data_IF_831211530148
#
_entry.id   IF_831211530148
#
_cell.length_a   1.000
_cell.length_b   1.000
_cell.length_c   1.000
_cell.angle_alpha   90.00
_cell.angle_beta   90.00
_cell.angle_gamma   90.00
#
_symmetry.space_group_name_H-M   'P 1'
#
loop_
_entity.id
_entity.type
_entity.pdbx_description
1 polymer ?
#
# COMPACT_ATOMS: atom_id res chain seq x y z
N UNK A 1 -9.88 30.44 3.49
CA UNK A 1 -9.25 29.60 2.53
C UNK A 1 -9.05 28.79 2.81
N UNK A 2 -9.23 27.44 2.60
CA UNK A 2 -8.66 25.91 2.73
C UNK A 2 -8.01 25.30 1.63
N UNK A 3 -6.90 26.26 1.50
CA UNK A 3 -5.61 26.31 0.50
C UNK A 3 -4.33 26.82 1.17
N UNK A 4 -3.60 25.29 1.40
CA UNK A 4 -2.55 25.63 1.84
C UNK A 4 -2.03 26.16 0.65
N UNK A 5 -1.06 27.28 0.54
CA UNK A 5 -0.37 27.91 -0.71
C UNK A 5 1.49 27.33 -0.49
N UNK A 6 1.21 26.60 -0.01
CA UNK A 6 2.67 26.38 0.02
C UNK A 6 3.02 25.32 -0.68
N UNK A 7 4.17 24.86 -1.47
CA UNK A 7 4.85 24.10 -1.93
C UNK A 7 4.69 22.37 -1.59
N UNK A 8 3.70 21.69 -2.03
CA UNK A 8 3.68 20.20 -1.30
C UNK A 8 5.02 19.53 -1.57
N UNK A 9 5.64 19.60 -2.00
CA UNK A 9 7.49 18.90 -2.37
C UNK A 9 7.57 17.68 -2.80
N UNK A 10 5.74 17.12 -3.30
CA UNK A 10 5.84 15.57 -3.61
C UNK A 10 5.78 15.95 -5.01
N UNK A 11 6.24 15.19 -5.91
CA UNK A 11 6.53 15.10 -7.41
C UNK A 11 5.75 13.80 -7.68
N UNK A 12 4.50 13.67 -8.62
CA UNK A 12 4.02 12.69 -8.99
C UNK A 12 4.04 12.19 -10.26
N UNK A 13 4.47 10.94 -10.41
CA UNK A 13 4.45 10.40 -11.98
C UNK A 13 3.06 9.21 -12.06
N UNK A 14 2.81 9.60 -13.66
CA UNK A 14 1.84 8.56 -14.32
C UNK A 14 2.81 7.71 -14.53
N UNK A 15 2.63 6.08 -13.71
CA UNK A 15 3.49 4.83 -14.61
C UNK A 15 2.52 4.39 -15.45
N UNK A 16 0.76 4.94 -15.68
CA UNK A 16 -0.03 3.89 -16.96
C UNK A 16 -0.60 5.34 -17.62
N UNK A 17 -0.73 5.52 -18.92
CA UNK A 17 -1.85 6.39 -19.46
C UNK A 17 -2.89 6.92 -18.30
N UNK A 18 -2.74 8.22 -18.13
CA UNK A 18 -4.08 8.81 -17.10
C UNK A 18 -4.26 10.16 -17.71
N UNK A 19 -5.78 10.04 -17.53
CA UNK A 19 -6.56 11.57 -17.79
C UNK A 19 -6.65 12.03 -16.29
N UNK A 20 -5.96 13.53 -16.70
CA UNK A 20 -6.10 14.52 -15.35
C UNK A 20 -6.32 15.52 -15.71
N UNK A 21 -7.43 15.62 -14.29
CA UNK A 21 -8.31 17.00 -14.12
C UNK A 21 -7.56 18.50 -13.38
N UNK A 22 -7.25 19.43 -13.84
CA UNK A 22 -6.67 20.86 -13.39
C UNK A 22 -7.80 21.53 -12.71
N UNK A 23 -8.34 21.62 -11.66
CA UNK A 23 -9.22 22.38 -11.08
C UNK A 23 -8.73 23.88 -10.35
N UNK A 24 -8.46 25.04 -11.54
CA UNK A 24 -8.45 26.22 -10.48
C UNK A 24 -8.63 26.80 -9.40
N UNK A 25 -7.61 27.48 -8.50
CA UNK A 25 -7.61 27.65 -7.29
C UNK A 25 -9.20 27.96 -7.14
N UNK A 26 -9.17 29.52 -7.77
CA UNK A 26 -10.79 30.13 -7.65
C UNK A 26 -11.99 29.47 -7.88
N UNK A 27 -11.97 28.47 -8.73
CA UNK A 27 -13.15 27.83 -8.92
C UNK A 27 -13.27 26.44 -8.22
N UNK A 28 -11.85 25.82 -6.86
CA UNK A 28 -12.30 25.18 -6.15
C UNK A 28 -12.59 25.92 -4.69
N UNK A 29 -12.16 27.21 -4.74
CA UNK A 29 -13.03 27.77 -3.44
C UNK A 29 -14.49 28.49 -3.87
N UNK A 30 -14.64 28.50 -5.14
CA UNK A 30 -16.30 28.73 -4.89
C UNK A 30 -16.72 27.22 -4.98
N UNK A 31 -16.47 26.19 -5.12
CA UNK A 31 -17.21 24.88 -5.21
C UNK A 31 -16.86 24.78 -3.46
N UNK A 32 -16.06 24.71 -2.95
CA UNK A 32 -16.15 24.84 -1.43
C UNK A 32 -17.17 25.45 -1.12
N UNK A 33 -17.32 26.52 -1.40
CA UNK A 33 -18.53 27.52 -0.91
C UNK A 33 -19.59 27.42 -1.13
N UNK A 34 -19.82 26.92 -2.36
CA UNK A 34 -21.41 26.46 -3.07
C UNK A 34 -21.64 25.32 -3.21
N UNK A 35 -20.87 24.24 -2.73
CA UNK A 35 -21.60 22.83 -3.46
C UNK A 35 -21.05 22.23 -2.09
N UNK A 36 -22.63 21.97 -1.40
CA UNK A 36 -22.06 20.96 -0.13
C UNK A 36 -21.77 19.48 -0.83
N UNK A 37 -21.95 18.83 -1.73
CA UNK A 37 -21.48 17.74 -2.56
C UNK A 37 -20.41 17.75 -2.40
N UNK A 38 -19.37 18.86 -3.51
CA UNK A 38 -18.36 18.57 -3.36
C UNK A 38 -17.36 19.03 -2.03
N UNK A 39 -17.83 19.56 -0.86
CA UNK A 39 -17.34 19.82 0.09
C UNK A 39 -17.13 18.43 1.06
N UNK A 40 -18.37 17.82 1.19
CA UNK A 40 -18.52 16.24 1.81
C UNK A 40 -17.56 15.33 1.04
N UNK A 41 -17.45 15.55 -0.45
CA UNK A 41 -17.00 14.55 -0.99
C UNK A 41 -15.38 14.44 -0.96
N UNK A 42 -14.77 16.14 -0.70
CA UNK A 42 -13.73 16.34 -0.14
C UNK A 42 -12.96 15.96 1.34
N UNK A 43 -14.13 16.50 2.28
CA UNK A 43 -14.01 15.95 3.30
C UNK A 43 -13.66 14.61 3.75
N UNK A 44 -14.61 13.45 2.93
CA UNK A 44 -14.94 11.89 2.81
C UNK A 44 -13.13 11.59 2.73
N UNK A 45 -12.70 12.08 1.27
CA UNK A 45 -10.90 11.92 0.74
C UNK A 45 -9.98 12.12 1.79
N UNK A 46 -10.39 13.57 2.58
CA UNK A 46 -9.20 13.92 3.64
C UNK A 46 -9.33 12.40 5.04
N UNK A 47 -10.42 12.26 5.01
CA UNK A 47 -10.71 11.71 6.32
C UNK A 47 -10.07 10.32 5.68
N UNK A 48 -10.28 9.77 4.36
CA UNK A 48 -9.51 8.62 4.17
C UNK A 48 -8.06 8.08 4.48
N UNK A 49 -7.66 9.87 3.39
CA UNK A 49 -6.07 9.98 3.30
C UNK A 49 -5.79 9.60 5.17
N UNK A 50 -6.44 10.74 6.05
CA UNK A 50 -5.71 10.35 7.64
C UNK A 50 -5.54 8.94 7.93
N UNK A 51 -7.06 8.22 7.95
CA UNK A 51 -6.82 7.02 8.03
C UNK A 51 -5.61 5.98 7.53
N UNK A 52 -5.31 6.40 6.44
CA UNK A 52 -4.30 5.67 5.88
C UNK A 52 -3.35 5.86 6.23
N UNK A 53 -3.10 7.28 6.66
CA UNK A 53 -1.69 7.83 7.30
C UNK A 53 -1.16 7.30 8.96
N UNK A 54 -2.23 7.35 9.78
CA UNK A 54 -2.59 6.74 11.01
C UNK A 54 -1.98 5.14 10.99
N UNK A 55 -2.81 4.49 9.94
CA UNK A 55 -2.04 3.36 9.93
C UNK A 55 -0.75 2.79 9.37
N UNK A 56 0.04 3.99 8.30
CA UNK A 56 1.34 3.60 8.30
C UNK A 56 2.04 4.19 9.52
N UNK A 57 1.47 4.90 10.08
CA UNK A 57 2.70 5.40 11.49
C UNK A 57 2.35 4.17 12.38
N UNK A 58 1.04 3.41 12.57
CA UNK A 58 1.06 2.77 13.75
C UNK A 58 2.24 1.69 12.92
N UNK A 59 2.24 0.95 11.59
CA UNK A 59 3.01 0.40 11.04
C UNK A 59 4.80 0.41 10.97
N UNK A 60 4.79 1.78 10.88
CA UNK A 60 6.36 1.68 11.62
C UNK A 60 6.99 1.80 12.70
N UNK A 61 5.66 2.57 13.94
CA UNK A 61 6.07 2.28 14.85
C UNK A 61 6.19 1.03 15.84
N UNK A 62 5.06 0.48 15.58
CA UNK A 62 4.90 -0.84 16.09
C UNK A 62 5.29 -2.72 15.58
N UNK A 63 5.72 -2.41 14.08
CA UNK A 63 5.54 -3.87 13.57
C UNK A 63 6.77 -3.75 13.01
N UNK A 64 7.32 -5.04 13.76
CA UNK A 64 8.93 -5.34 12.78
C UNK A 64 9.12 -5.30 11.14
N UNK A 65 10.31 -5.18 10.33
CA UNK A 65 10.23 -5.02 9.18
C UNK A 65 9.54 -5.97 8.81
N UNK A 66 9.87 -7.54 9.56
CA UNK A 66 8.95 -8.92 8.67
C UNK A 66 7.74 -8.71 8.55
N UNK A 67 7.12 -8.26 9.95
CA UNK A 67 5.38 -7.84 9.88
C UNK A 67 4.95 -7.10 8.95
N UNK A 68 5.45 -5.94 8.54
CA UNK A 68 5.17 -4.97 7.10
C UNK A 68 5.44 -5.76 6.17
N UNK A 69 6.15 -6.77 5.86
CA UNK A 69 6.89 -7.61 4.58
C UNK A 69 5.57 -8.39 4.95
N UNK A 70 4.54 -8.90 5.81
CA UNK A 70 3.88 -10.02 5.69
C UNK A 70 2.73 -9.56 5.65
N UNK A 71 2.41 -7.96 6.42
CA UNK A 71 1.28 -7.60 5.61
C UNK A 71 0.89 -6.99 4.20
N UNK A 72 2.35 -6.38 3.78
CA UNK A 72 2.02 -5.79 2.10
C UNK A 72 2.02 -7.64 1.11
N UNK A 73 2.68 -8.59 1.47
CA UNK A 73 2.28 -9.78 0.69
C UNK A 73 0.58 -10.00 1.05
N UNK A 74 0.06 -10.02 1.87
CA UNK A 74 -1.14 -10.84 2.54
C UNK A 74 -2.29 -9.31 1.84
N UNK A 75 -2.30 -8.11 1.99
CA UNK A 75 -2.70 -7.24 1.58
C UNK A 75 -2.60 -6.89 -0.01
N UNK A 76 -1.89 -7.19 -0.98
CA UNK A 76 -1.55 -7.84 -2.41
C UNK A 76 -1.77 -9.30 -2.83
N UNK A 77 -2.16 -10.10 -1.96
CA UNK A 77 -2.36 -11.42 -2.35
C UNK A 77 -3.93 -11.61 -3.42
N UNK A 78 -3.84 -12.25 -4.46
CA UNK A 78 -4.96 -12.51 -5.25
C UNK A 78 -5.52 -13.89 -4.38
N UNK A 79 -6.47 -13.33 -3.48
CA UNK A 79 -7.29 -14.25 -2.64
C UNK A 79 -8.94 -15.24 -3.29
N UNK A 80 -9.00 -14.82 -4.76
CA UNK A 80 -9.89 -15.13 -5.44
C UNK A 80 -9.52 -16.44 -6.25
N UNK A 81 -8.17 -16.54 -6.40
CA UNK A 81 -7.65 -17.33 -7.61
C UNK A 81 -6.74 -18.52 -6.02
N UNK A 82 -7.08 -19.57 -5.95
CA UNK A 82 -5.59 -20.31 -5.31
C UNK A 82 -5.03 -21.66 -6.40
N UNK A 83 -3.31 -21.43 -6.50
CA UNK A 83 -3.11 -22.28 -7.27
C UNK A 83 -2.08 -23.43 -6.37
N UNK A 84 -1.55 -24.46 -7.09
CA UNK A 84 -0.59 -25.26 -6.91
C UNK A 84 -0.50 -25.66 -5.77
N UNK A 85 -1.50 -26.25 -5.45
CA UNK A 85 -1.89 -26.65 -3.65
C UNK A 85 -1.97 -25.83 -2.79
N UNK A 86 -2.59 -24.89 -2.70
CA UNK A 86 -2.54 -23.73 -1.82
C UNK A 86 -1.63 -22.33 -1.46
N UNK A 87 -1.41 -21.89 -2.83
CA UNK A 87 -0.62 -20.85 -2.78
C UNK A 87 -1.98 -19.34 -3.06
N UNK A 88 -1.56 -18.37 -2.93
CA UNK A 88 -2.27 -17.04 -3.86
C UNK A 88 -1.08 -16.51 -4.20
N UNK A 89 -1.25 -15.92 -5.77
CA UNK A 89 -0.68 -15.04 -6.23
C UNK A 89 -0.69 -13.78 -5.93
N UNK A 90 0.42 -12.83 -5.62
CA UNK A 90 0.20 -11.33 -5.77
C UNK A 90 -0.65 -10.80 -7.30
N UNK A 91 -1.25 -9.54 -6.74
CA UNK A 91 -1.75 -9.37 -8.05
C UNK A 91 -0.71 -7.93 -8.40
N UNK A 92 0.37 -7.48 -7.34
CA UNK A 92 1.40 -6.71 -7.82
C UNK A 92 2.74 -7.49 -7.82
N UNK A 93 3.67 -7.39 -8.58
CA UNK A 93 5.03 -7.61 -8.83
C UNK A 93 6.09 -6.70 -7.86
N UNK A 94 6.76 -6.87 -7.05
CA UNK A 94 7.13 -5.68 -6.55
C UNK A 94 9.17 -5.95 -6.63
N UNK A 95 9.58 -5.14 -6.84
CA UNK A 95 11.24 -5.46 -7.12
C UNK A 95 11.45 -5.12 -5.85
N UNK A 96 12.60 -5.86 -5.39
CA UNK A 96 13.47 -5.60 -4.24
C UNK A 96 13.56 -3.95 -3.79
N UNK A 97 13.82 -2.98 -4.63
CA UNK A 97 13.91 -1.65 -4.21
C UNK A 97 12.89 -0.75 -4.03
N UNK A 98 11.59 -1.08 -4.71
CA UNK A 98 10.25 -0.96 -4.13
C UNK A 98 9.70 -1.50 -2.71
N UNK A 99 10.10 -2.65 -2.58
CA UNK A 99 10.21 -3.41 -1.16
C UNK A 99 11.04 -2.55 -0.24
N UNK A 100 11.83 -2.45 -0.53
CA UNK A 100 12.79 -2.01 0.70
C UNK A 100 12.35 -0.24 0.66
N UNK A 101 12.20 0.63 -0.26
CA UNK A 101 10.92 1.65 0.24
C UNK A 101 9.71 1.79 0.70
N UNK A 102 9.10 0.38 0.41
CA UNK A 102 7.49 0.20 0.75
C UNK A 102 7.93 -0.12 2.41
N UNK A 103 8.79 -0.65 2.93
CA UNK A 103 8.98 -1.51 4.01
C UNK A 103 10.02 -0.32 4.88
N UNK A 104 10.36 0.46 4.28
CA UNK A 104 11.66 1.26 5.37
C UNK A 104 13.02 0.76 5.36
N UNK A 105 13.24 -0.05 4.58
CA UNK A 105 14.36 -1.34 5.35
C UNK A 105 15.28 -1.13 3.91
N UNK A 106 16.87 -1.77 4.47
CA UNK A 106 17.40 -1.42 3.76
C UNK A 106 17.50 -2.62 2.83
N UNK A 107 18.00 -2.96 1.54
CA UNK A 107 17.94 -3.81 0.56
C UNK A 107 18.10 -5.36 1.15
N UNK A 108 19.22 -5.21 1.64
CA UNK A 108 19.69 -6.28 2.44
C UNK A 108 18.98 -6.76 3.37
N UNK A 109 18.41 -6.38 3.85
CA UNK A 109 17.58 -6.77 5.30
C UNK A 109 16.17 -7.20 4.39
N UNK A 110 15.60 -6.41 3.36
CA UNK A 110 14.73 -7.28 2.56
C UNK A 110 14.97 -8.56 2.58
N UNK A 111 15.65 -8.59 1.65
CA UNK A 111 16.45 -9.73 0.89
C UNK A 111 16.46 -11.32 2.04
N UNK A 112 17.30 -11.01 3.32
CA UNK A 112 17.17 -11.80 4.26
C UNK A 112 15.68 -12.20 4.93
N UNK A 113 15.18 -10.78 5.21
CA UNK A 113 13.55 -11.48 5.60
C UNK A 113 12.87 -12.13 4.44
N UNK A 114 12.84 -11.89 2.91
CA UNK A 114 12.07 -12.36 2.19
C UNK A 114 12.26 -13.91 2.35
N UNK A 115 13.93 -14.08 2.34
CA UNK A 115 14.08 -15.91 2.54
C UNK A 115 13.78 -16.35 3.85
N UNK A 116 13.90 -15.91 4.64
CA UNK A 116 13.64 -15.95 6.02
C UNK A 116 12.21 -16.53 6.26
N UNK A 117 11.06 -15.74 5.39
CA UNK A 117 9.88 -15.73 5.08
C UNK A 117 9.42 -17.53 3.87
N UNK A 118 10.78 -17.43 3.20
CA UNK A 118 10.46 -18.78 2.50
C UNK A 118 10.89 -19.81 3.28
N UNK A 119 11.79 -20.01 3.96
CA UNK A 119 11.91 -20.95 4.94
C UNK A 119 10.96 -21.08 6.11
N UNK A 120 10.46 -20.19 6.49
CA UNK A 120 9.19 -20.30 7.79
C UNK A 120 8.00 -20.52 7.01
N UNK A 121 8.06 -21.01 5.23
CA UNK A 121 6.83 -21.88 4.39
C UNK A 121 5.55 -20.82 4.83
N UNK A 122 6.06 -19.14 5.21
CA UNK A 122 4.83 -18.21 4.59
C UNK A 122 4.76 -17.53 3.18
N UNK A 123 5.53 -17.86 2.61
CA UNK A 123 5.95 -17.18 0.94
C UNK A 123 6.48 -18.52 0.19
N UNK A 124 6.46 -18.31 -0.86
CA UNK A 124 7.76 -19.27 -1.99
C UNK A 124 7.60 -18.36 -3.22
N UNK A 125 8.98 -18.64 -3.74
CA UNK A 125 9.62 -17.81 -5.10
C UNK A 125 9.40 -18.67 -6.34
N UNK A 126 8.18 -18.45 -7.25
CA UNK A 126 8.45 -19.31 -7.98
C UNK A 126 8.25 -18.15 -9.67
N UNK A 127 9.50 -18.54 -10.38
CA UNK A 127 9.32 -17.12 -11.22
C UNK A 127 10.04 -15.79 -11.55
N UNK A 128 10.04 -15.45 -10.05
CA UNK A 128 10.54 -14.27 -9.79
C UNK A 128 9.66 -13.80 -8.86
N UNK A 129 8.16 -14.39 -8.41
CA UNK A 129 7.03 -13.83 -8.60
C UNK A 129 6.96 -14.82 -6.70
N UNK A 130 6.35 -13.62 -5.92
CA UNK A 130 6.10 -13.86 -5.04
C UNK A 130 4.50 -14.95 -4.50
N UNK A 131 4.79 -15.84 -3.84
CA UNK A 131 3.17 -16.23 -3.30
C UNK A 131 3.19 -16.69 -2.29
N UNK A 132 2.32 -16.11 -1.54
CA UNK A 132 1.64 -16.48 -0.05
C UNK A 132 1.07 -17.96 0.14
N UNK A 133 1.45 -18.35 1.23
CA UNK A 133 0.66 -19.96 1.50
C UNK A 133 -0.31 -19.26 2.42
N UNK A 134 -1.69 -20.08 1.51
CA UNK A 134 -3.14 -19.78 1.88
C UNK A 134 -2.76 -20.02 3.61
N UNK A 135 -2.67 -20.86 3.85
CA UNK A 135 -2.41 -21.51 5.97
C UNK A 135 -2.07 -20.18 6.40
N UNK A 136 -0.82 -20.10 6.43
CA UNK A 136 -0.34 -18.99 6.81
C UNK A 136 -0.54 -17.21 6.52
N UNK A 137 -1.10 -17.35 5.55
CA UNK A 137 -2.26 -15.96 5.41
C UNK A 137 -3.74 -15.87 6.22
N UNK A 138 -4.32 -16.84 6.67
CA UNK A 138 -5.18 -16.94 7.11
C UNK A 138 -4.84 -16.96 8.98
N UNK A 139 -3.86 -17.44 9.26
CA UNK A 139 -3.71 -17.06 10.53
C UNK A 139 -2.68 -16.00 11.06
N UNK A 140 -2.39 -15.48 10.07
CA UNK A 140 -1.97 -14.15 10.04
C UNK A 140 -2.49 -13.00 9.83
N UNK A 141 -3.85 -13.18 8.91
CA UNK A 141 -4.90 -12.37 9.08
C UNK A 141 -6.03 -12.56 10.53
N UNK A 142 -6.16 -13.85 11.29
CA UNK A 142 -6.61 -14.30 12.69
C UNK A 142 -6.19 -13.42 13.29
N UNK A 143 -4.94 -13.04 13.49
CA UNK A 143 -3.83 -12.42 14.53
C UNK A 143 -3.85 -11.03 14.14
N UNK A 144 -3.88 -10.73 13.43
CA UNK A 144 -3.74 -9.32 12.92
C UNK A 144 -4.96 -8.23 12.99
#
# INVERSE_FOLDING_TARGET
PVSLQEPTGLFSKAEVKTQIYIIPLRTYEHLVDTNKMFRDAIMENILKKMLILRHEIENLTFNSCKDRLKRLFCSTADTERLIDGGWYKLKVHYTQYELSTIIGGARVTISKLINELCDEGFIRMLNRNVQVNQEEYRKFMENS
#
